data_IF_022624851691
#
_entry.id   IF_022624851691
#
_cell.length_a   1.000
_cell.length_b   1.000
_cell.length_c   1.000
_cell.angle_alpha   90.00
_cell.angle_beta   90.00
_cell.angle_gamma   90.00
#
_symmetry.space_group_name_H-M   'P 1'
#
loop_
_entity.id
_entity.type
_entity.pdbx_description
1 polymer ?
#
# COMPACT_ATOMS: atom_id res chain seq x y z
N UNK A 1 -13.55 13.10 -7.79
CA UNK A 1 -12.67 13.34 -8.55
C UNK A 1 -12.42 12.36 -9.60
N UNK A 2 -12.23 12.78 -10.83
CA UNK A 2 -11.35 11.53 -11.27
C UNK A 2 -10.36 11.36 -11.67
N UNK A 3 -9.55 10.80 -10.68
CA UNK A 3 -8.40 10.34 -10.86
C UNK A 3 -7.52 9.55 -11.95
N UNK A 4 -7.06 9.76 -13.16
CA UNK A 4 -6.39 8.74 -14.19
C UNK A 4 -5.10 8.05 -13.29
N UNK A 5 -5.38 6.65 -13.40
CA UNK A 5 -4.89 5.76 -12.34
C UNK A 5 -3.53 5.54 -12.97
N UNK A 6 -3.54 5.11 -14.29
CA UNK A 6 -2.30 5.02 -15.30
C UNK A 6 -1.53 6.09 -14.81
N UNK A 7 -1.87 7.34 -15.25
CA UNK A 7 -0.89 8.59 -15.05
C UNK A 7 -0.94 8.54 -13.92
N UNK A 8 -1.21 8.78 -12.67
CA UNK A 8 -0.70 8.00 -11.35
C UNK A 8 0.50 7.62 -11.00
N UNK A 9 -0.22 6.39 -11.10
CA UNK A 9 0.91 5.20 -11.43
C UNK A 9 2.41 5.91 -11.88
N UNK A 10 2.31 6.07 -13.15
CA UNK A 10 3.61 6.72 -13.96
C UNK A 10 3.99 7.90 -12.96
N UNK A 11 3.84 8.30 -12.36
CA UNK A 11 4.37 9.89 -12.04
C UNK A 11 4.46 9.32 -10.08
N UNK A 12 3.83 8.83 -9.42
CA UNK A 12 3.99 8.48 -8.31
C UNK A 12 5.14 7.83 -7.47
N UNK A 13 6.05 8.49 -7.66
CA UNK A 13 7.21 8.01 -7.31
C UNK A 13 7.15 8.94 -5.51
N UNK A 14 6.97 7.74 -4.41
CA UNK A 14 6.94 8.82 -3.43
C UNK A 14 8.15 9.59 -2.88
N UNK A 15 7.69 10.78 -2.25
CA UNK A 15 9.00 11.25 -1.49
C UNK A 15 9.90 10.95 -0.50
N UNK A 16 11.08 11.57 -1.15
CA UNK A 16 12.35 10.96 -0.16
C UNK A 16 12.17 11.08 0.83
N UNK A 17 11.19 11.77 1.82
CA UNK A 17 10.97 11.84 3.44
C UNK A 17 9.95 10.72 3.75
N UNK A 18 9.01 9.94 2.76
CA UNK A 18 8.20 8.91 3.10
C UNK A 18 9.06 7.97 3.60
N UNK A 19 10.14 7.61 2.04
CA UNK A 19 10.76 6.60 2.09
C UNK A 19 11.84 6.27 3.19
N UNK A 20 11.99 7.84 3.96
CA UNK A 20 13.09 7.69 4.69
C UNK A 20 12.14 7.28 5.89
N UNK A 21 11.25 7.48 5.98
CA UNK A 21 10.19 7.35 7.44
C UNK A 21 9.70 5.76 7.50
N UNK A 22 9.57 4.88 6.47
CA UNK A 22 9.20 3.81 6.19
C UNK A 22 10.45 2.92 6.60
N UNK A 23 11.76 3.30 6.10
CA UNK A 23 12.71 2.53 6.20
C UNK A 23 13.83 2.47 7.56
N UNK A 24 13.36 4.18 7.79
CA UNK A 24 14.19 4.40 8.85
C UNK A 24 13.70 4.45 10.61
N UNK A 25 12.77 5.22 10.26
CA UNK A 25 11.54 6.00 11.30
C UNK A 25 10.74 4.97 11.89
N UNK A 26 9.96 3.93 11.00
CA UNK A 26 8.93 3.04 11.00
C UNK A 26 9.60 1.85 11.80
N UNK A 27 10.74 1.12 11.96
CA UNK A 27 11.43 0.54 12.61
C UNK A 27 11.73 0.81 13.82
N UNK A 28 12.48 1.58 14.09
CA UNK A 28 11.92 2.33 15.63
C UNK A 28 11.53 2.60 16.42
N UNK A 29 9.68 2.75 16.22
CA UNK A 29 8.66 3.08 16.45
C UNK A 29 8.42 1.68 17.28
N UNK A 30 8.92 0.17 16.81
CA UNK A 30 8.32 -1.02 17.40
C UNK A 30 6.72 -1.41 16.62
N UNK A 31 6.84 -0.57 15.13
CA UNK A 31 5.66 -1.18 14.45
C UNK A 31 5.42 -2.74 13.62
N UNK A 32 6.89 -2.96 13.62
CA UNK A 32 7.21 -4.42 13.52
C UNK A 32 6.62 -5.46 14.55
N UNK A 33 6.35 -6.52 14.56
CA UNK A 33 6.50 -7.90 14.92
C UNK A 33 7.61 -8.44 14.76
N UNK A 34 7.82 -9.81 15.61
CA UNK A 34 8.57 -11.00 15.38
C UNK A 34 7.38 -12.02 15.14
N UNK A 35 6.16 -11.98 15.35
CA UNK A 35 5.00 -12.18 15.02
C UNK A 35 4.33 -12.09 14.31
N UNK A 36 3.63 -13.30 13.29
CA UNK A 36 2.49 -13.41 12.11
C UNK A 36 1.84 -11.82 12.06
N UNK A 37 1.96 -11.04 10.90
CA UNK A 37 1.40 -9.54 11.25
C UNK A 37 0.14 -9.67 10.02
N UNK A 38 -0.56 -9.05 9.96
CA UNK A 38 -2.22 -8.84 9.13
C UNK A 38 -1.97 -7.44 8.84
N UNK A 39 -1.33 -6.21 7.78
CA UNK A 39 -1.33 -5.06 7.49
C UNK A 39 -2.35 -3.98 6.58
N UNK A 40 -2.79 -3.30 6.80
CA UNK A 40 -3.80 -2.81 6.60
C UNK A 40 -3.13 -1.05 5.75
N UNK A 41 -3.49 -0.91 4.55
CA UNK A 41 -2.99 0.14 3.77
C UNK A 41 -3.94 0.95 2.79
N UNK A 42 -4.15 2.52 3.29
CA UNK A 42 -5.92 2.69 3.64
C UNK A 42 -5.51 3.94 2.63
N UNK A 43 -6.37 4.34 1.74
CA UNK A 43 -5.75 4.63 0.20
C UNK A 43 -4.98 4.59 -0.65
N UNK A 44 -4.48 3.09 -0.76
CA UNK A 44 -3.76 2.33 -1.43
C UNK A 44 -3.21 3.31 -3.14
N UNK A 45 -3.99 3.72 -3.15
CA UNK A 45 -3.79 4.44 -4.95
C UNK A 45 -3.61 3.04 -5.86
N UNK A 46 -2.85 2.85 -6.82
CA UNK A 46 -2.15 1.79 -7.63
C UNK A 46 -1.35 0.92 -7.17
N UNK A 47 -1.16 1.41 -5.61
CA UNK A 47 -0.51 -0.28 -4.84
C UNK A 47 1.11 0.08 -5.28
N UNK A 48 1.53 1.09 -6.33
CA UNK A 48 2.92 0.95 -5.84
C UNK A 48 4.02 1.13 -4.57
N UNK A 49 3.40 2.09 -3.82
CA UNK A 49 3.93 2.30 -2.17
C UNK A 49 3.74 0.94 -1.41
N UNK A 50 2.21 0.45 -1.52
CA UNK A 50 2.27 -0.68 -0.67
C UNK A 50 3.18 -2.32 -1.20
N UNK A 51 3.10 -1.83 -2.31
CA UNK A 51 4.55 -3.13 -3.06
C UNK A 51 5.83 -3.26 -2.59
N UNK A 52 5.97 -1.81 -3.06
CA UNK A 52 7.75 -1.65 -3.20
C UNK A 52 7.93 -1.11 -1.59
N UNK A 53 7.46 -0.53 -0.83
CA UNK A 53 7.84 0.21 0.33
C UNK A 53 7.08 -0.33 1.79
N UNK A 54 5.50 -0.10 1.52
CA UNK A 54 4.77 -0.49 2.71
C UNK A 54 5.51 -2.40 2.96
N UNK A 55 5.34 -3.44 2.10
CA UNK A 55 4.67 -5.24 2.54
C UNK A 55 6.41 -4.83 3.18
N UNK A 56 7.44 -4.77 2.51
CA UNK A 56 8.70 -4.89 2.88
C UNK A 56 9.25 -4.01 4.56
N UNK A 57 8.32 -3.03 4.72
CA UNK A 57 8.70 -3.00 6.10
C UNK A 57 8.15 -3.62 7.30
N UNK A 58 7.06 -4.54 6.81
CA UNK A 58 6.77 -5.20 7.84
C UNK A 58 7.06 -7.24 7.56
N UNK A 59 8.13 -7.22 8.03
CA UNK A 59 9.21 -8.68 7.38
C UNK A 59 8.17 -9.80 7.45
N UNK A 60 7.37 -9.84 8.72
CA UNK A 60 6.47 -10.82 8.97
C UNK A 60 5.16 -11.22 8.71
N UNK A 61 4.76 -10.50 7.76
CA UNK A 61 3.49 -9.65 7.30
C UNK A 61 2.73 -11.24 6.58
N UNK A 62 1.73 -11.67 7.07
CA UNK A 62 0.64 -12.61 6.62
C UNK A 62 0.03 -12.46 5.34
N UNK A 63 -0.25 -10.95 5.87
CA UNK A 63 -1.41 -10.67 4.68
C UNK A 63 -1.09 -9.20 4.87
N UNK A 64 -1.14 -8.09 3.09
CA UNK A 64 -1.62 -6.96 3.29
C UNK A 64 -2.48 -6.78 2.52
N UNK A 65 -3.58 -5.84 3.17
CA UNK A 65 -4.81 -5.59 2.69
C UNK A 65 -4.76 -3.97 2.19
N UNK A 66 -4.86 -3.73 1.00
CA UNK A 66 -4.20 -2.30 0.18
C UNK A 66 -5.68 -2.05 -0.22
N UNK A 67 -6.11 -0.79 0.43
CA UNK A 67 -7.73 -0.69 -0.15
C UNK A 67 -7.68 0.76 -0.49
N UNK A 68 -8.65 1.44 -1.48
CA UNK A 68 -8.79 2.60 -2.18
C UNK A 68 -10.54 2.53 -2.42
N UNK A 69 -10.82 3.78 -2.11
CA UNK A 69 -12.33 4.38 -2.59
C UNK A 69 -12.57 4.42 -3.83
N UNK A 70 -11.42 4.10 -4.91
CA UNK A 70 -11.25 4.43 -6.33
C UNK A 70 -11.48 3.12 -6.70
N UNK A 71 -12.18 2.21 -7.74
CA UNK A 71 -12.21 1.67 -7.85
C UNK A 71 -11.11 1.36 -9.42
N UNK A 72 -10.33 2.07 -10.08
CA UNK A 72 -9.95 2.00 -11.10
C UNK A 72 -8.48 2.00 -10.90
N UNK A 73 -7.74 2.80 -9.12
CA UNK A 73 -6.79 2.88 -9.05
C UNK A 73 -6.39 1.31 -8.72
N UNK A 74 -7.32 0.56 -7.81
CA UNK A 74 -7.31 -0.91 -7.27
C UNK A 74 -7.27 -1.92 -8.74
N UNK A 75 -7.92 -1.81 -9.64
CA UNK A 75 -7.72 -2.29 -11.11
C UNK A 75 -6.25 -2.03 -11.58
N UNK A 76 -6.17 -1.15 -11.67
CA UNK A 76 -4.40 -0.77 -11.84
C UNK A 76 -3.27 -1.33 -11.27
N UNK A 77 -3.80 -1.47 -10.03
CA UNK A 77 -2.77 -2.25 -8.61
C UNK A 77 -2.93 -3.46 -8.90
N UNK A 78 -4.02 -4.29 -9.24
CA UNK A 78 -4.02 -5.90 -9.67
C UNK A 78 -2.73 -5.99 -10.56
N UNK A 79 -2.99 -5.42 -11.70
CA UNK A 79 -1.90 -5.44 -13.18
C UNK A 79 -1.13 -5.06 -12.81
N UNK A 80 -0.56 -4.32 -12.56
CA UNK A 80 0.86 -3.69 -12.77
C UNK A 80 1.31 -4.25 -11.45
N UNK A 81 1.01 -4.34 -10.27
CA UNK A 81 1.95 -4.10 -8.55
C UNK A 81 1.16 -5.58 -7.80
N UNK A 82 1.57 -6.80 -8.78
CA UNK A 82 0.54 -8.45 -8.74
C UNK A 82 1.69 -9.02 -6.98
N UNK A 83 1.06 -8.92 -6.19
CA UNK A 83 2.00 -9.86 -4.86
C UNK A 83 0.77 -11.35 -4.12
N UNK A 84 1.80 -12.04 -4.05
CA UNK A 84 1.06 -13.44 -3.57
C UNK A 84 0.21 -12.88 -2.09
N UNK A 85 0.93 -11.78 -1.34
CA UNK A 85 0.12 -11.74 0.37
C UNK A 85 -0.23 -10.13 0.43
N UNK A 86 -0.41 -9.34 -1.31
CA UNK A 86 -1.16 -8.59 -1.21
C UNK A 86 -2.76 -8.64 -1.36
N UNK A 87 -3.74 -8.44 -1.04
CA UNK A 87 -5.03 -8.44 -1.46
C UNK A 87 -5.60 -6.49 -1.83
N UNK A 88 -5.55 -6.38 -3.03
CA UNK A 88 -6.38 -5.58 -3.28
C UNK A 88 -7.72 -5.39 -3.35
N UNK A 89 -8.52 -4.55 -2.47
CA UNK A 89 -9.76 -4.17 -2.08
C UNK A 89 -10.68 -2.28 -2.29
N UNK A 90 -11.51 -2.54 -3.27
CA UNK A 90 -12.25 -1.66 -3.36
C UNK A 90 -13.51 -1.56 -2.35
N UNK A 91 -12.56 -0.18 -1.55
CA UNK A 91 -13.51 -0.19 -0.44
C UNK A 91 -13.57 1.23 0.36
N UNK A 92 -14.95 1.98 0.52
CA UNK A 92 -14.45 3.59 1.04
C UNK A 92 -14.89 3.47 2.50
N UNK A 93 -13.60 4.03 3.63
CA UNK A 93 -13.84 4.14 4.62
C UNK A 93 -15.00 4.78 5.65
N UNK A 94 -15.55 5.85 4.70
CA UNK A 94 -16.75 6.59 5.29
C UNK A 94 -18.37 5.42 5.30
N UNK A 95 -17.99 4.30 4.40
CA UNK A 95 -19.34 3.30 3.93
C UNK A 95 -19.26 2.36 5.93
N UNK A 96 -20.38 3.35 6.53
CA UNK A 96 -20.61 2.23 7.94
C UNK A 96 -21.35 1.39 8.01
#
# INVERSE_FOLDING_TARGET
MYFDAELYNTMDKPWETIIYFLNKTLPKLGWNSDQPEVVMDVGSGPGYLSKHYILPAFPNVKKLIAMDATASMIEVAKVRHPHPKIEYVVANMEDR
#
